data_IF_049329841177
#
_entry.id   IF_049329841177
#
_cell.length_a   1.000
_cell.length_b   1.000
_cell.length_c   1.000
_cell.angle_alpha   90.00
_cell.angle_beta   90.00
_cell.angle_gamma   90.00
#
_symmetry.space_group_name_H-M   'P 1'
#
loop_
_entity.id
_entity.type
_entity.pdbx_description
1 polymer ?
#
# COMPACT_ATOMS: atom_id res chain seq x y z
N UNK A 1 8.20 10.13 -3.46
CA UNK A 1 7.21 9.79 -4.39
C UNK A 1 8.26 8.14 -5.05
N UNK A 2 9.56 8.94 -6.32
CA UNK A 2 9.85 7.94 -6.98
C UNK A 2 10.56 6.48 -6.33
N UNK A 3 11.14 6.73 -4.75
CA UNK A 3 11.96 5.33 -4.49
C UNK A 3 10.46 5.23 -4.06
N UNK A 4 9.21 5.20 -3.67
CA UNK A 4 8.12 4.57 -3.16
C UNK A 4 7.31 3.70 -4.64
N UNK A 5 7.26 4.26 -5.71
CA UNK A 5 7.19 3.86 -7.10
C UNK A 5 8.21 2.87 -6.97
N UNK A 6 9.36 3.01 -7.41
CA UNK A 6 10.59 1.89 -7.56
C UNK A 6 10.45 1.11 -6.88
N UNK A 7 10.39 0.79 -5.43
CA UNK A 7 10.12 -0.32 -4.94
C UNK A 7 9.66 -0.78 -4.86
N UNK A 8 8.25 -0.93 -5.21
CA UNK A 8 6.99 -1.44 -5.27
C UNK A 8 6.94 -1.85 -6.57
N UNK A 9 7.30 -1.30 -7.59
CA UNK A 9 7.71 -1.91 -8.80
C UNK A 9 8.80 -2.88 -9.13
N UNK A 10 9.64 -2.65 -8.53
CA UNK A 10 10.74 -4.15 -8.48
C UNK A 10 10.38 -5.24 -7.66
N UNK A 11 9.43 -4.94 -6.72
CA UNK A 11 8.64 -6.03 -5.87
C UNK A 11 8.03 -7.03 -6.77
N UNK A 12 6.81 -6.02 -7.39
CA UNK A 12 6.34 -6.55 -8.57
C UNK A 12 6.58 -7.62 -9.59
N UNK A 13 7.78 -6.80 -10.35
CA UNK A 13 8.30 -7.43 -11.13
C UNK A 13 9.10 -8.70 -10.74
N UNK A 14 9.87 -8.64 -9.71
CA UNK A 14 10.56 -9.74 -8.86
C UNK A 14 9.75 -10.83 -8.04
N UNK A 15 8.34 -10.93 -8.16
CA UNK A 15 7.25 -11.65 -7.76
C UNK A 15 7.15 -12.21 -6.53
N UNK A 16 7.34 -10.65 -5.72
CA UNK A 16 8.23 -10.35 -4.51
C UNK A 16 6.62 -10.78 -3.55
N UNK A 17 5.55 -11.03 -3.99
CA UNK A 17 4.26 -11.23 -3.25
C UNK A 17 3.81 -12.89 -2.96
N UNK A 18 4.73 -13.65 -3.87
CA UNK A 18 4.56 -14.98 -3.75
C UNK A 18 3.07 -15.78 -4.31
N UNK A 19 2.37 -16.42 -3.78
CA UNK A 19 1.22 -17.14 -4.28
C UNK A 19 -0.18 -15.63 -3.86
N UNK A 20 0.80 -14.88 -3.64
CA UNK A 20 -0.59 -13.60 -3.77
C UNK A 20 -0.67 -12.92 -4.70
N UNK A 21 0.67 -13.31 -5.81
CA UNK A 21 1.16 -12.66 -7.27
C UNK A 21 -0.41 -12.40 -7.95
N UNK A 22 -0.87 -13.71 -8.16
CA UNK A 22 -2.49 -14.07 -8.59
C UNK A 22 -3.32 -13.24 -8.51
N UNK A 23 -3.96 -12.42 -6.97
CA UNK A 23 -4.66 -11.27 -6.73
C UNK A 23 -4.30 -10.12 -7.84
N UNK A 24 -3.07 -9.57 -7.93
CA UNK A 24 -2.42 -8.61 -8.46
C UNK A 24 -3.16 -8.02 -9.62
N UNK A 25 -3.77 -7.21 -9.76
CA UNK A 25 -4.05 -6.85 -11.18
C UNK A 25 -2.78 -5.56 -11.45
N UNK A 26 -2.29 -4.88 -10.93
CA UNK A 26 -1.24 -3.66 -11.42
C UNK A 26 -0.73 -2.57 -10.07
N UNK A 27 -0.02 -1.80 -11.39
CA UNK A 27 0.17 -0.58 -10.18
C UNK A 27 0.04 0.61 -10.99
N UNK A 28 -0.79 1.77 -10.05
CA UNK A 28 -1.22 2.95 -10.79
C UNK A 28 -0.69 4.65 -9.46
N UNK A 29 0.16 4.96 -10.80
CA UNK A 29 0.13 5.94 -9.92
C UNK A 29 -0.42 7.44 -10.31
N UNK A 30 -0.87 8.17 -9.66
CA UNK A 30 -1.04 9.21 -10.02
C UNK A 30 -1.05 10.58 -9.36
N UNK A 31 -0.24 11.15 -10.28
CA UNK A 31 0.01 13.10 -10.21
C UNK A 31 -0.75 13.63 -10.43
N UNK A 32 -0.84 14.16 -8.61
CA UNK A 32 -1.38 15.92 -8.57
C UNK A 32 -0.79 16.62 -7.86
N UNK A 33 -1.35 18.09 -8.40
CA UNK A 33 -0.68 19.15 -7.34
C UNK A 33 -1.25 19.29 -5.55
N UNK A 34 -1.92 18.60 -5.13
CA UNK A 34 -2.27 18.32 -4.13
C UNK A 34 -1.69 16.97 -3.30
N UNK A 35 -1.04 16.52 -3.65
CA UNK A 35 -0.05 15.26 -3.62
C UNK A 35 -0.54 13.87 -4.37
N UNK A 36 0.57 13.42 -4.71
CA UNK A 36 0.02 11.98 -5.60
C UNK A 36 0.17 10.72 -4.64
N UNK A 37 -0.77 9.91 -5.53
CA UNK A 37 -1.27 8.83 -5.03
C UNK A 37 -0.50 7.37 -5.69
N UNK A 38 -0.02 6.55 -4.98
CA UNK A 38 0.48 5.20 -5.25
C UNK A 38 -0.74 4.14 -4.98
N UNK A 39 -1.35 3.36 -6.13
CA UNK A 39 -2.04 2.38 -5.73
C UNK A 39 -1.92 0.85 -6.58
N UNK A 40 -1.79 -0.26 -5.38
CA UNK A 40 -1.93 -1.42 -5.65
C UNK A 40 -2.97 -2.07 -5.70
N UNK A 41 -3.72 -2.51 -6.71
CA UNK A 41 -4.97 -2.97 -7.53
C UNK A 41 -4.79 -4.80 -7.35
N UNK A 42 -6.07 -5.29 -6.35
CA UNK A 42 -6.24 -6.43 -6.90
C UNK A 42 -7.54 -6.90 -7.25
N UNK A 43 -7.62 -8.16 -7.53
CA UNK A 43 -8.76 -8.44 -8.61
C UNK A 43 -10.16 -8.61 -7.22
N UNK A 44 -9.93 -9.20 -6.30
CA UNK A 44 -11.24 -9.86 -5.43
C UNK A 44 -10.60 -8.75 -3.84
N UNK A 45 -11.99 -8.26 -3.56
CA UNK A 45 -11.97 -6.97 -2.44
C UNK A 45 -12.48 -8.37 -0.92
N UNK A 46 -13.10 -9.14 -1.70
CA UNK A 46 -13.27 -10.13 -0.65
C UNK A 46 -12.11 -11.16 0.08
N UNK A 47 -11.03 -11.17 -0.87
CA UNK A 47 -9.96 -12.15 -0.54
C UNK A 47 -9.25 -11.50 0.30
N UNK A 48 -9.33 -11.73 1.74
CA UNK A 48 -9.06 -10.21 2.71
C UNK A 48 -7.69 -10.63 3.31
N UNK A 49 -7.53 -11.97 3.70
CA UNK A 49 -6.45 -12.54 3.73
C UNK A 49 -5.28 -12.20 2.84
N UNK A 50 -5.09 -12.77 1.92
CA UNK A 50 -4.61 -12.26 0.57
C UNK A 50 -4.02 -10.78 0.38
N UNK A 51 -5.67 -10.06 0.49
CA UNK A 51 -5.20 -8.41 0.10
C UNK A 51 -4.34 -7.80 1.62
N UNK A 52 -4.81 -8.45 2.90
CA UNK A 52 -3.71 -7.99 3.89
C UNK A 52 -1.99 -8.40 3.50
N UNK A 53 -1.63 -10.19 3.21
CA UNK A 53 -0.61 -10.55 3.07
C UNK A 53 0.37 -9.69 2.18
N UNK A 54 -0.43 -9.21 0.51
CA UNK A 54 0.07 -8.10 -0.11
C UNK A 54 0.50 -6.70 0.51
N UNK A 55 -0.65 -6.54 1.88
CA UNK A 55 -0.43 -4.82 2.43
C UNK A 55 0.98 -5.01 3.27
N UNK A 56 1.15 -6.27 3.66
CA UNK A 56 2.17 -7.06 4.67
C UNK A 56 3.84 -6.54 3.93
N UNK A 57 3.32 -7.24 2.35
CA UNK A 57 4.56 -7.46 1.72
C UNK A 57 5.18 -5.31 1.30
N UNK A 58 4.30 -4.67 0.49
CA UNK A 58 4.22 -3.53 0.56
C UNK A 58 4.61 -3.01 1.36
N UNK A 59 4.53 -3.02 2.63
CA UNK A 59 4.83 -2.12 4.14
C UNK A 59 6.28 -2.61 4.06
N UNK A 60 6.32 -4.05 4.22
CA UNK A 60 8.23 -4.85 4.42
C UNK A 60 9.09 -4.11 3.37
N UNK A 61 8.72 -3.90 2.34
CA UNK A 61 9.17 -3.28 1.00
C UNK A 61 9.64 -1.68 1.13
N UNK A 62 8.86 -1.12 1.81
CA UNK A 62 9.05 0.78 2.00
C UNK A 62 9.75 0.62 3.11
N UNK A 63 9.56 -0.15 4.00
CA UNK A 63 10.57 -0.31 5.34
C UNK A 63 11.96 -1.06 4.97
N UNK A 64 12.00 -1.46 4.16
CA UNK A 64 13.59 -1.95 4.15
C UNK A 64 14.49 -0.94 2.99
N UNK A 65 13.73 -0.15 2.36
CA UNK A 65 14.09 0.62 1.29
C UNK A 65 15.18 1.71 1.76
N UNK A 66 16.64 1.58 0.86
CA UNK A 66 17.25 2.49 1.74
C UNK A 66 16.19 4.35 1.57
N UNK A 67 16.43 4.98 2.27
CA UNK A 67 16.58 6.08 2.36
C UNK A 67 17.65 7.14 2.49
N UNK A 68 17.51 8.23 1.91
CA UNK A 68 19.01 9.32 1.96
C UNK A 68 18.76 9.84 3.31
N UNK A 69 19.97 9.90 3.83
CA UNK A 69 20.64 10.06 5.07
C UNK A 69 19.76 11.56 5.63
N UNK A 70 19.15 12.09 5.06
CA UNK A 70 18.27 13.31 5.85
C UNK A 70 16.50 12.83 6.38
N UNK A 71 16.32 11.55 5.97
CA UNK A 71 14.78 11.30 5.95
C UNK A 71 14.47 10.55 7.13
N UNK A 72 13.83 11.25 7.87
CA UNK A 72 13.94 11.45 9.21
C UNK A 72 12.41 10.42 9.85
N UNK A 73 11.86 10.25 8.73
CA UNK A 73 9.91 10.05 8.71
C UNK A 73 10.02 8.89 7.36
N UNK A 74 9.38 7.52 7.95
CA UNK A 74 9.11 6.77 7.33
C UNK A 74 8.51 7.32 5.90
N UNK A 75 8.78 6.11 4.57
CA UNK A 75 7.74 6.78 3.44
C UNK A 75 6.62 6.49 3.09
N UNK A 76 5.95 6.27 4.02
CA UNK A 76 4.40 6.34 4.07
C UNK A 76 3.56 6.39 5.79
N UNK A 77 2.70 6.88 5.86
CA UNK A 77 2.09 6.46 7.55
C UNK A 77 1.19 5.67 7.42
N UNK A 78 0.61 5.16 6.69
CA UNK A 78 -0.53 4.51 6.42
C UNK A 78 -0.59 3.67 4.92
N UNK A 79 -0.79 2.59 4.88
CA UNK A 79 -1.52 2.22 3.68
C UNK A 79 -2.98 1.58 3.69
N UNK A 80 -3.79 1.94 2.97
CA UNK A 80 -5.10 1.71 3.55
C UNK A 80 -5.89 1.08 2.00
N UNK A 81 -6.33 -0.31 2.29
CA UNK A 81 -7.51 -0.95 1.06
C UNK A 81 -8.86 -0.52 1.25
N UNK A 82 -8.99 -0.19 0.12
CA UNK A 82 -10.43 0.67 -0.58
C UNK A 82 -11.09 -0.19 -1.27
N UNK A 83 -12.38 -0.66 -1.40
CA UNK A 83 -12.83 -1.58 -2.42
C UNK A 83 -13.37 -0.65 -3.33
N UNK A 84 -13.21 -0.90 -4.77
CA UNK A 84 -13.01 -0.19 -5.61
C UNK A 84 -15.07 0.20 -5.97
N UNK A 85 -15.83 -0.19 -5.87
CA UNK A 85 -17.08 -0.13 -5.55
C UNK A 85 -17.37 1.10 -4.86
N UNK A 86 -16.70 1.14 -3.48
CA UNK A 86 -17.14 2.02 -2.74
C UNK A 86 -16.00 3.61 -3.59
N UNK A 87 -15.12 2.70 -3.84
CA UNK A 87 -14.31 4.30 -4.60
C UNK A 87 -14.61 5.06 -5.65
N UNK A 88 -15.94 4.21 -6.54
CA UNK A 88 -16.51 4.53 -7.24
C UNK A 88 -17.93 5.61 -6.75
N UNK A 89 -18.41 4.86 -5.95
CA UNK A 89 -19.84 6.23 -5.96
C UNK A 89 -19.66 7.06 -4.61
N UNK A 90 -18.28 7.22 -4.14
CA UNK A 90 -18.09 8.18 -3.08
C UNK A 90 -18.82 9.78 -3.80
N UNK A 91 -19.12 10.30 -3.25
CA UNK A 91 -19.32 11.54 -3.47
C UNK A 91 -18.65 12.81 -2.80
N UNK A 92 -17.33 12.23 -1.43
CA UNK A 92 -16.33 12.85 -1.15
C UNK A 92 -14.81 12.83 -0.91
N UNK A 93 -14.09 13.60 -0.67
CA UNK A 93 -12.74 12.82 -0.47
C UNK A 93 -12.17 11.45 0.23
N UNK A 94 -12.97 11.07 0.87
CA UNK A 94 -12.20 9.74 1.49
C UNK A 94 -13.42 8.55 1.57
N UNK A 95 -12.37 7.46 1.91
CA UNK A 95 -13.44 6.23 1.83
C UNK A 95 -13.18 5.52 2.32
N UNK A 96 -14.37 5.00 3.25
CA UNK A 96 -14.12 4.11 4.42
C UNK A 96 -12.79 2.89 4.32
N UNK A 97 -11.55 2.93 4.62
CA UNK A 97 -10.67 1.42 4.25
C UNK A 97 -11.57 0.32 5.27
N UNK A 98 -11.40 -0.84 4.59
CA UNK A 98 -11.43 -2.18 4.85
C UNK A 98 -10.48 -2.60 5.90
N UNK A 99 -9.06 -2.62 5.11
CA UNK A 99 -8.06 -2.68 5.72
C UNK A 99 -7.03 -1.41 6.12
N UNK A 100 -6.40 -1.81 7.18
CA UNK A 100 -5.76 -0.93 7.59
C UNK A 100 -4.13 -1.09 7.72
N UNK A 101 -2.91 -0.68 7.44
CA UNK A 101 -1.73 -1.22 8.09
C UNK A 101 -0.73 0.51 8.29
N UNK A 102 -0.53 0.41 9.40
CA UNK A 102 0.37 1.90 9.35
C UNK A 102 1.73 1.38 9.52
N UNK A 103 2.96 2.22 8.98
CA UNK A 103 4.08 2.18 8.88
C UNK A 103 4.90 1.99 10.63
N UNK A 104 4.06 1.94 11.79
CA UNK A 104 4.77 2.08 12.74
C UNK A 104 4.22 0.92 13.62
N UNK A 105 4.72 0.23 13.73
CA UNK A 105 4.06 -1.55 14.71
C UNK A 105 3.73 -0.63 15.71
N UNK A 106 1.80 -0.73 15.74
CA UNK A 106 1.22 -0.28 17.37
C UNK A 106 2.47 -1.25 17.90
N UNK A 107 2.99 -0.64 19.40
CA UNK A 107 3.43 -1.02 20.45
C UNK A 107 1.86 -2.31 20.84
N UNK A 108 1.84 -3.12 21.97
CA UNK A 108 0.62 -3.37 22.20
C UNK A 108 0.54 -2.77 23.78
N UNK A 109 -0.69 -2.36 23.88
CA UNK A 109 -0.82 -1.46 24.79
C UNK A 109 0.24 -2.45 26.46
N UNK A 110 0.96 -1.56 26.83
CA UNK A 110 1.45 -2.13 28.34
C UNK A 110 -0.25 -1.92 29.25
N UNK A 111 -0.47 -3.18 29.46
CA UNK A 111 -1.70 -3.60 30.88
C UNK A 111 -1.24 -2.67 31.79
#
# INVERSE_FOLDING_TARGET
MDLIWLEILIAMIGEQFGEDMDLICGLVCNVRGKGSKISMWTKDWSAEEGNMRIGQVLKNKLLGAEVPAGCTTPLFDWLKYEDHDSCQKKSGSTVKAKLSISAVNQMPERN
#
